data_IF_517156052224
#
_entry.id   IF_517156052224
#
_cell.length_a   1.000
_cell.length_b   1.000
_cell.length_c   1.000
_cell.angle_alpha   90.00
_cell.angle_beta   90.00
_cell.angle_gamma   90.00
#
_symmetry.space_group_name_H-M   'P 1'
#
loop_
_entity.id
_entity.type
_entity.pdbx_description
1 polymer ?
#
# COMPACT_ATOMS: atom_id res chain seq x y z
N UNK A 1 16.30 3.31 -18.23
CA UNK A 1 16.99 3.85 -17.14
C UNK A 1 16.61 2.77 -16.02
N UNK A 2 17.07 3.23 -14.84
CA UNK A 2 17.26 2.01 -13.70
C UNK A 2 15.04 2.81 -13.10
N UNK A 3 14.50 1.49 -12.76
CA UNK A 3 13.12 2.06 -12.10
C UNK A 3 13.46 2.67 -10.73
N UNK A 4 13.22 3.73 -10.43
CA UNK A 4 12.92 4.57 -9.10
C UNK A 4 11.70 4.01 -8.60
N UNK A 5 11.64 3.89 -7.11
CA UNK A 5 10.72 4.21 -6.00
C UNK A 5 10.52 4.90 -5.09
N UNK A 6 9.84 5.39 -4.36
CA UNK A 6 9.47 6.47 -2.71
C UNK A 6 8.44 5.45 -2.02
N UNK A 7 8.23 5.92 -0.77
CA UNK A 7 7.16 5.39 -0.12
C UNK A 7 6.99 6.27 0.80
N UNK A 8 6.16 6.45 2.12
CA UNK A 8 6.11 7.34 2.92
C UNK A 8 5.63 5.68 3.99
N UNK A 9 6.09 6.44 5.26
CA UNK A 9 5.56 5.65 6.50
C UNK A 9 5.16 7.06 7.71
N UNK A 10 4.40 5.97 8.26
CA UNK A 10 3.87 6.90 9.45
C UNK A 10 3.24 5.88 10.43
N UNK A 11 4.01 6.32 11.72
CA UNK A 11 3.78 5.61 12.98
C UNK A 11 2.67 5.57 13.78
N UNK A 12 2.18 4.21 14.21
CA UNK A 12 0.88 4.08 14.65
C UNK A 12 0.64 5.21 15.91
N UNK A 13 1.35 4.61 16.89
CA UNK A 13 1.96 5.58 18.02
C UNK A 13 1.99 7.68 18.22
N UNK A 14 2.30 7.56 17.08
CA UNK A 14 2.82 8.96 16.96
C UNK A 14 1.27 10.23 17.16
N UNK A 15 0.72 9.29 15.89
CA UNK A 15 -0.72 9.98 15.61
C UNK A 15 -1.81 9.19 14.87
N UNK A 16 -2.93 9.37 14.55
CA UNK A 16 -4.24 9.16 14.04
C UNK A 16 -3.28 8.87 12.91
N UNK A 17 -3.54 7.72 12.10
CA UNK A 17 -3.03 7.87 10.73
C UNK A 17 -4.23 7.94 9.62
N UNK A 18 -3.66 7.98 8.55
CA UNK A 18 -4.37 9.33 7.61
C UNK A 18 -5.83 7.30 6.65
N UNK A 19 -5.02 6.50 6.81
CA UNK A 19 -6.34 5.20 5.96
C UNK A 19 -7.50 4.95 7.26
N UNK A 20 -6.73 5.30 8.81
CA UNK A 20 -8.04 5.53 9.79
C UNK A 20 -9.34 6.14 9.72
N UNK A 21 -9.44 7.32 8.81
CA UNK A 21 -10.29 8.09 7.99
C UNK A 21 -11.30 7.39 7.84
N UNK A 22 -10.93 6.10 6.78
CA UNK A 22 -11.61 5.61 5.90
C UNK A 22 -12.62 4.42 7.14
N UNK A 23 -12.38 4.23 8.10
CA UNK A 23 -12.67 3.19 9.09
C UNK A 23 -13.90 3.77 9.70
N UNK A 24 -14.97 2.85 10.51
CA UNK A 24 -15.31 3.11 11.33
C UNK A 24 -15.51 2.76 12.83
N UNK A 25 -14.91 1.59 12.57
CA UNK A 25 -13.66 1.09 13.96
C UNK A 25 -12.30 1.15 14.34
N UNK A 26 -11.81 0.77 15.43
CA UNK A 26 -10.45 0.82 15.92
C UNK A 26 -9.80 -0.05 15.70
N UNK A 27 -8.74 0.31 15.09
CA UNK A 27 -7.87 -1.10 14.27
C UNK A 27 -7.50 -1.22 15.61
N UNK A 28 -7.24 -1.01 16.66
CA UNK A 28 -6.33 -1.53 18.16
C UNK A 28 -7.97 -2.26 18.47
N UNK A 29 -8.70 -2.48 17.98
CA UNK A 29 -10.22 -2.76 18.78
C UNK A 29 -10.41 -4.34 17.76
N UNK A 30 -10.13 -4.24 16.61
CA UNK A 30 -10.68 -4.96 15.53
C UNK A 30 -9.61 -6.23 15.62
N UNK A 31 -7.98 -5.41 15.87
CA UNK A 31 -6.86 -6.77 16.00
C UNK A 31 -6.56 -7.14 17.15
N UNK A 32 -6.73 -6.25 18.29
CA UNK A 32 -6.07 -6.65 19.48
C UNK A 32 -4.84 -6.24 19.57
N UNK A 33 -4.10 -5.62 18.84
CA UNK A 33 -2.85 -4.64 18.41
C UNK A 33 -2.31 -3.51 19.39
N UNK A 34 -1.15 -3.55 19.73
CA UNK A 34 -0.91 -2.43 20.01
C UNK A 34 -0.60 -1.19 18.94
N UNK A 35 -0.82 0.58 19.12
CA UNK A 35 -0.60 0.77 18.03
C UNK A 35 0.97 1.60 17.63
N UNK A 36 1.87 1.08 18.75
CA UNK A 36 3.17 1.06 18.79
C UNK A 36 4.00 -0.14 17.85
N UNK A 37 2.94 -1.42 17.37
CA UNK A 37 3.89 -2.15 16.50
C UNK A 37 2.46 -2.05 14.92
N UNK A 38 2.16 -0.81 15.06
CA UNK A 38 1.56 -0.33 13.68
C UNK A 38 1.67 0.82 12.85
N UNK A 39 1.96 0.24 11.71
CA UNK A 39 2.92 1.52 10.83
C UNK A 39 1.46 2.06 9.93
N UNK A 40 1.70 3.17 8.88
CA UNK A 40 0.89 3.14 7.80
C UNK A 40 2.10 3.74 6.41
N UNK A 41 2.01 2.60 5.56
CA UNK A 41 2.45 2.90 4.02
C UNK A 41 1.64 3.85 3.37
N UNK A 42 2.20 4.87 3.05
CA UNK A 42 1.70 6.11 2.47
C UNK A 42 3.04 6.62 1.13
N UNK A 43 1.80 6.96 0.23
CA UNK A 43 3.01 8.22 -0.38
C UNK A 43 3.53 7.16 -1.56
N UNK A 44 3.14 6.05 -2.01
CA UNK A 44 3.80 4.92 -2.47
C UNK A 44 3.80 5.11 -3.91
N UNK A 45 5.06 5.80 -4.55
CA UNK A 45 5.04 5.56 -6.33
C UNK A 45 6.32 4.60 -6.53
N UNK A 46 6.36 4.41 -7.82
CA UNK A 46 7.26 3.64 -8.30
C UNK A 46 7.12 3.55 -10.02
N UNK A 47 8.43 4.30 -10.88
CA UNK A 47 8.58 4.74 -11.94
C UNK A 47 9.69 3.35 -12.94
N UNK A 48 9.51 3.38 -14.28
CA UNK A 48 10.29 2.38 -14.62
C UNK A 48 10.13 1.18 -14.82
N UNK A 49 11.09 0.08 -15.61
CA UNK A 49 10.71 -1.42 -15.71
C UNK A 49 10.36 -1.87 -14.28
N UNK A 50 9.82 -3.48 -14.50
CA UNK A 50 9.49 -3.63 -13.61
C UNK A 50 10.10 -4.40 -12.42
N UNK A 51 10.08 -3.65 -11.01
CA UNK A 51 10.78 -4.26 -9.72
C UNK A 51 11.09 -3.10 -9.24
N UNK A 52 11.50 -1.93 -9.19
CA UNK A 52 11.85 -1.47 -7.88
C UNK A 52 11.02 -0.84 -7.36
N UNK A 53 9.56 -1.29 -7.62
CA UNK A 53 8.70 -0.68 -6.41
C UNK A 53 8.35 -1.95 -5.55
N UNK A 54 8.35 -2.97 -6.16
CA UNK A 54 8.27 -4.45 -5.63
C UNK A 54 9.14 -5.00 -4.72
N UNK A 55 10.74 -4.46 -5.12
CA UNK A 55 11.89 -4.99 -4.27
C UNK A 55 11.76 -3.44 -2.87
N UNK A 56 11.39 -2.39 -3.00
CA UNK A 56 11.29 -1.42 -2.28
C UNK A 56 10.27 -1.89 -0.53
N UNK A 57 9.02 -2.28 -1.32
CA UNK A 57 8.14 -2.87 -0.25
C UNK A 57 8.29 -4.10 0.36
N UNK A 58 9.25 -5.34 -0.13
CA UNK A 58 9.47 -6.17 0.71
C UNK A 58 10.82 -5.48 1.58
N UNK A 59 11.52 -4.90 0.93
CA UNK A 59 12.99 -4.19 2.06
C UNK A 59 12.26 -3.61 3.18
N UNK A 60 11.25 -2.67 3.17
CA UNK A 60 10.40 -2.11 4.01
C UNK A 60 9.81 -2.98 4.71
N UNK A 61 8.92 -4.00 4.45
CA UNK A 61 8.20 -4.98 4.76
C UNK A 61 9.20 -5.53 6.20
N UNK A 62 10.61 -6.56 5.56
CA UNK A 62 11.25 -7.01 6.08
C UNK A 62 11.90 -5.91 8.01
N UNK A 63 12.58 -5.25 7.08
CA UNK A 63 13.21 -4.26 7.88
C UNK A 63 11.98 -3.60 8.90
N UNK A 64 10.76 -3.35 9.00
CA UNK A 64 9.74 -3.34 9.81
C UNK A 64 9.65 -4.36 10.67
N UNK A 65 9.54 -5.66 10.25
CA UNK A 65 9.56 -6.57 11.17
C UNK A 65 10.47 -7.22 11.84
N UNK A 66 11.74 -7.46 11.32
CA UNK A 66 12.98 -7.11 12.51
C UNK A 66 13.06 -6.00 13.42
N UNK A 67 12.44 -5.16 13.12
CA UNK A 67 12.02 -4.13 14.47
C UNK A 67 10.69 -4.20 14.98
N UNK A 68 10.24 -5.12 15.29
CA UNK A 68 9.02 -5.39 15.96
C UNK A 68 7.87 -5.16 15.83
N UNK A 69 7.80 -4.32 14.53
CA UNK A 69 6.64 -3.76 14.30
C UNK A 69 6.04 -4.99 13.02
N UNK A 70 4.53 -5.15 13.26
CA UNK A 70 3.57 -6.28 13.25
C UNK A 70 2.58 -6.11 11.73
N UNK A 71 2.27 -4.98 11.81
CA UNK A 71 0.96 -4.29 10.98
C UNK A 71 1.80 -3.25 10.28
N UNK A 72 1.21 -3.56 8.74
CA UNK A 72 1.38 -2.48 7.84
C UNK A 72 -0.26 -1.85 7.10
N UNK A 73 -0.82 -0.59 7.61
CA UNK A 73 -2.02 -0.44 7.21
C UNK A 73 -1.57 0.32 5.46
N UNK A 74 -2.33 0.40 4.64
CA UNK A 74 -2.21 1.32 3.37
C UNK A 74 -3.21 1.60 3.06
N UNK A 75 -3.77 2.67 2.53
CA UNK A 75 -4.60 2.49 1.47
C UNK A 75 -3.77 2.56 -0.31
N UNK A 76 -4.27 1.44 -0.33
CA UNK A 76 -3.93 0.52 -1.86
C UNK A 76 -4.90 0.63 -3.03
N UNK A 77 -4.35 1.06 -4.28
CA UNK A 77 -5.19 1.26 -5.13
C UNK A 77 -4.82 -0.20 -5.88
N UNK A 78 -5.82 -0.69 -7.43
CA UNK A 78 -5.02 -1.45 -7.78
C UNK A 78 -3.64 -2.31 -7.76
N UNK A 79 -3.00 -1.41 -8.79
CA UNK A 79 -2.00 -1.56 -8.86
C UNK A 79 -0.74 -1.91 -7.27
N UNK A 80 -0.81 -1.30 -6.16
CA UNK A 80 -0.53 -1.64 -4.89
C UNK A 80 -0.80 -2.49 -4.18
N UNK A 81 -2.13 -3.18 -4.16
CA UNK A 81 -2.57 -4.46 -3.85
C UNK A 81 -1.87 -5.70 -5.21
N UNK A 82 -2.07 -5.50 -6.04
CA UNK A 82 -1.28 -6.17 -7.26
C UNK A 82 0.32 -6.41 -6.50
N UNK A 83 1.02 -5.44 -6.42
CA UNK A 83 2.06 -5.87 -6.07
C UNK A 83 2.49 -6.49 -4.29
N UNK A 84 2.10 -6.26 -3.60
CA UNK A 84 1.38 -6.83 -1.82
C UNK A 84 1.16 -8.53 -2.54
N UNK A 85 0.33 -8.58 -3.48
CA UNK A 85 0.22 -9.76 -3.64
C UNK A 85 1.23 -10.70 -4.94
N UNK A 86 1.81 -10.07 -5.06
CA UNK A 86 2.95 -10.52 -6.11
C UNK A 86 4.26 -10.93 -5.29
N UNK A 87 4.60 -10.12 -4.34
CA UNK A 87 5.36 -10.59 -2.88
C UNK A 87 4.91 -11.84 -2.14
N UNK A 88 3.88 -12.76 -2.55
CA UNK A 88 3.03 -13.89 -1.57
C UNK A 88 3.14 -13.32 -0.28
N UNK A 89 2.04 -12.02 -0.45
CA UNK A 89 1.67 -11.65 1.22
C UNK A 89 -0.10 -11.09 1.43
N UNK A 90 -0.80 -11.94 1.98
CA UNK A 90 -1.70 -11.99 2.30
C UNK A 90 -2.17 -10.38 3.17
N UNK A 91 -3.16 -10.19 3.01
CA UNK A 91 -3.72 -8.87 3.55
C UNK A 91 -5.25 -8.93 4.01
N UNK A 92 -5.81 -8.09 4.80
CA UNK A 92 -7.30 -8.12 5.08
C UNK A 92 -7.74 -6.92 4.51
N UNK A 93 -9.00 -6.49 4.02
CA UNK A 93 -9.23 -5.90 2.93
C UNK A 93 -10.09 -5.08 4.02
N UNK A 94 -10.40 -4.12 4.39
CA UNK A 94 -10.64 -3.28 5.43
C UNK A 94 -12.05 -2.24 4.90
N UNK A 95 -12.22 -2.42 3.59
CA UNK A 95 -13.33 -1.90 2.67
C UNK A 95 -13.00 -0.43 1.57
N UNK A 96 -13.51 0.15 1.03
CA UNK A 96 -13.47 1.12 0.26
C UNK A 96 -12.80 2.31 0.34
N UNK A 97 -11.93 2.77 0.36
CA UNK A 97 -11.32 4.80 0.37
C UNK A 97 -11.90 5.60 0.07
N UNK A 98 -12.99 5.84 0.71
CA UNK A 98 -14.10 6.90 0.08
C UNK A 98 -13.86 8.16 0.16
N UNK A 99 -13.66 8.92 -0.52
CA UNK A 99 -13.47 10.30 -0.60
C UNK A 99 -14.11 11.08 -0.08
N UNK A 100 -15.21 11.05 0.15
CA UNK A 100 -16.45 11.30 1.30
C UNK A 100 -16.05 11.80 2.86
N UNK A 101 -15.36 10.73 3.13
CA UNK A 101 -14.24 10.38 4.69
C UNK A 101 -13.00 10.67 4.54
N UNK A 102 -12.84 11.88 3.71
CA UNK A 102 -11.26 12.23 4.34
C UNK A 102 -12.09 13.70 4.07
N UNK A 103 -11.39 14.53 5.85
CA UNK A 103 -11.44 15.46 6.46
C UNK A 103 -11.12 16.90 5.58
N UNK A 104 -10.60 16.92 4.67
CA UNK A 104 -9.68 17.90 3.90
C UNK A 104 -9.95 17.84 2.49
N UNK A 105 -11.83 18.55 1.88
CA UNK A 105 -12.03 18.76 1.19
C UNK A 105 -11.65 19.63 0.03
N UNK A 106 -10.38 20.45 0.33
CA UNK A 106 -9.27 21.45 -0.37
C UNK A 106 -8.16 20.96 -1.29
N UNK A 107 -8.47 19.64 -1.29
CA UNK A 107 -6.96 18.88 -2.26
C UNK A 107 -8.13 18.50 -2.98
N UNK A 108 -7.14 18.66 -4.40
CA UNK A 108 -7.00 18.15 -5.69
C UNK A 108 -6.22 17.15 -5.34
N UNK A 109 -7.44 15.14 -5.66
CA UNK A 109 -7.15 14.21 -5.63
C UNK A 109 -6.68 14.16 -6.99
N UNK A 110 -7.34 14.43 -7.83
CA UNK A 110 -6.84 14.41 -9.54
C UNK A 110 -7.53 12.79 -9.43
N UNK A 111 -6.98 12.15 -10.18
CA UNK A 111 -7.30 10.15 -10.48
C UNK A 111 -7.52 9.32 -9.16
N UNK A 112 -7.02 9.69 -8.47
CA UNK A 112 -6.35 8.90 -7.04
C UNK A 112 -7.44 8.34 -7.22
N UNK A 113 -9.01 8.39 -6.38
CA UNK A 113 -9.99 7.97 -6.44
C UNK A 113 -10.49 7.06 -7.32
N UNK A 114 -10.41 7.59 -8.54
CA UNK A 114 -10.63 6.48 -9.69
C UNK A 114 -10.18 5.45 -10.03
N UNK A 115 -9.15 4.75 -9.60
CA UNK A 115 -8.43 4.08 -9.10
C UNK A 115 -8.93 3.04 -8.13
N UNK A 116 -10.07 3.29 -7.31
CA UNK A 116 -10.84 2.42 -6.51
C UNK A 116 -9.46 2.29 -5.26
N UNK A 117 -9.23 2.77 -4.74
CA UNK A 117 -8.30 2.90 -3.29
C UNK A 117 -9.07 1.95 -2.23
N UNK A 118 -8.45 0.76 -1.95
CA UNK A 118 -8.93 0.58 -0.71
C UNK A 118 -8.74 0.20 0.36
N UNK A 119 -8.12 0.49 1.63
CA UNK A 119 -7.64 0.28 2.88
C UNK A 119 -7.65 -1.25 3.23
N UNK A 120 -6.22 -1.75 3.37
CA UNK A 120 -6.06 -3.05 3.62
C UNK A 120 -4.95 -3.12 4.80
N UNK A 121 -5.29 -3.47 5.34
CA UNK A 121 -4.05 -4.76 6.82
C UNK A 121 -3.32 -5.84 6.23
N UNK A 122 -2.14 -5.45 6.39
CA UNK A 122 -0.78 -6.43 6.14
C UNK A 122 -0.05 -6.67 7.17
N UNK A 123 -0.12 -7.96 7.40
CA UNK A 123 0.64 -8.63 8.50
C UNK A 123 1.95 -9.16 8.33
N UNK A 124 2.93 -8.62 8.40
CA UNK A 124 4.48 -8.39 8.94
C UNK A 124 5.09 -8.96 9.42
N UNK A 125 4.67 -9.57 10.44
CA UNK A 125 5.58 -10.55 11.97
C UNK A 125 6.63 -11.33 11.20
N UNK A 126 6.04 -12.16 10.30
CA UNK A 126 6.84 -13.63 9.48
C UNK A 126 8.03 -12.56 8.69
N UNK A 127 7.77 -11.77 8.28
CA UNK A 127 8.59 -11.41 6.84
C UNK A 127 10.07 -10.91 7.71
N UNK A 128 10.16 -10.66 8.60
CA UNK A 128 11.63 -11.07 9.26
C UNK A 128 12.79 -12.39 9.22
N UNK A 129 11.89 -13.31 9.33
CA UNK A 129 12.50 -14.76 8.53
C UNK A 129 12.64 -14.79 7.46
N UNK A 130 11.72 -14.12 6.28
CA UNK A 130 12.31 -14.28 5.04
C UNK A 130 13.20 -14.00 4.72
N UNK A 131 14.42 -15.30 3.79
CA UNK A 131 15.16 -14.78 2.85
C UNK A 131 15.25 -14.53 1.57
N UNK A 132 14.17 -14.62 1.06
CA UNK A 132 13.83 -14.74 -0.16
C UNK A 132 13.64 -13.57 -0.51
N UNK A 133 14.25 -12.16 -0.09
CA UNK A 133 13.62 -10.81 -1.40
C UNK A 133 13.92 -11.06 -2.67
N UNK A 134 12.96 -10.47 -3.79
CA UNK A 134 12.81 -10.75 -4.74
C UNK A 134 14.34 -9.95 -4.98
N UNK A 135 15.23 -10.58 -5.82
CA UNK A 135 16.66 -9.86 -6.45
C UNK A 135 15.89 -9.06 -7.70
N UNK A 136 16.14 -7.43 -7.01
CA UNK A 136 16.06 -6.39 -7.78
C UNK A 136 17.42 -5.70 -7.94
N UNK A 137 18.03 -5.85 -9.64
CA UNK A 137 19.23 -5.24 -9.90
C UNK A 137 18.27 -4.42 -10.92
N UNK A 138 19.28 -2.58 -11.01
CA UNK A 138 19.23 -1.69 -11.70
C UNK A 138 19.62 -1.49 -12.75
N UNK A 139 20.28 -2.76 -12.98
CA UNK A 139 21.12 -3.13 -14.59
C UNK A 139 20.49 -4.69 -15.16
N UNK A 140 19.77 -5.32 -14.24
CA UNK A 140 19.11 -6.27 -14.97
C UNK A 140 17.90 -6.60 -15.62
N UNK A 141 16.69 -5.80 -15.70
CA UNK A 141 16.09 -5.27 -16.44
C UNK A 141 15.37 -5.27 -17.85
N UNK A 142 15.03 -5.98 -18.64
CA UNK A 142 14.75 -5.65 -19.74
C UNK A 142 13.57 -4.43 -20.16
N UNK A 143 13.48 -3.03 -20.81
CA UNK A 143 12.27 -2.09 -20.78
C UNK A 143 11.17 -2.84 -20.97
N UNK A 144 10.24 -2.40 -20.27
CA UNK A 144 8.77 -2.65 -20.53
C UNK A 144 8.15 -2.40 -21.65
N UNK A 145 7.42 -3.02 -22.49
CA UNK A 145 6.71 -2.34 -23.56
C UNK A 145 5.41 -1.93 -22.84
N UNK A 146 5.03 -0.44 -22.97
CA UNK A 146 3.92 0.19 -22.81
C UNK A 146 2.27 -0.47 -22.95
N UNK A 147 1.66 -0.52 -21.63
CA UNK A 147 0.43 -1.37 -21.94
C UNK A 147 -0.11 -0.01 -22.18
N UNK A 148 -1.17 0.17 -23.10
CA UNK A 148 -1.85 1.44 -23.51
C UNK A 148 -3.10 0.73 -22.24
N UNK A 149 -3.76 2.38 -22.07
CA UNK A 149 -4.87 2.27 -20.72
C UNK A 149 -6.19 2.11 -21.31
N UNK A 150 -6.53 0.83 -20.48
CA UNK A 150 -7.89 -0.03 -20.81
C UNK A 150 -8.78 1.35 -20.19
N UNK A 151 -10.06 1.58 -20.70
CA UNK A 151 -10.88 2.08 -20.42
C UNK A 151 -11.96 1.66 -19.92
N UNK A 152 -12.46 1.22 -18.47
CA UNK A 152 -13.59 1.36 -17.99
C UNK A 152 -14.60 1.94 -17.99
N UNK A 153 -15.64 2.16 -18.54
CA UNK A 153 -16.72 3.24 -18.20
C UNK A 153 -17.51 2.91 -17.04
N UNK A 154 -17.41 3.59 -15.91
CA UNK A 154 -18.72 3.29 -15.03
C UNK A 154 -20.36 3.70 -15.25
N UNK A 155 -20.95 2.24 -15.73
CA UNK A 155 -22.53 2.76 -15.86
C UNK A 155 -23.05 3.68 -14.52
N UNK A 156 -23.55 4.19 -14.53
CA UNK A 156 -24.04 5.10 -13.86
C UNK A 156 -25.90 4.20 -13.93
N UNK A 157 -26.06 3.51 -12.96
CA UNK A 157 -27.58 2.97 -12.78
C UNK A 157 -28.29 3.19 -11.45
N UNK A 158 -29.28 3.79 -10.86
CA UNK A 158 -29.76 3.93 -9.83
C UNK A 158 -30.52 5.23 -9.91
N UNK A 159 -31.63 5.54 -10.84
CA UNK A 159 -32.64 5.94 -10.27
C UNK A 159 -33.91 5.04 -9.93
#
# INVERSE_FOLDING_TARGET
MPGYACLGLSWGDSARLFSEHYLDESLTSLYGLSRAELIELGQFSSFGPKGAGRYLMASVFRTLAQHHYRYVLMTATERVRYIVQSLQIAYDDLGRACVSRVRDRHVDWGTYYDNAPRVIMVRIDDMARRNDLPMWSPLGDPPSARMPPRQVECTANGH
#
